data_IF_588453302185
#
_entry.id   IF_588453302185
#
_cell.length_a   1.000
_cell.length_b   1.000
_cell.length_c   1.000
_cell.angle_alpha   90.00
_cell.angle_beta   90.00
_cell.angle_gamma   90.00
#
_symmetry.space_group_name_H-M   'P 1'
#
loop_
_entity.id
_entity.type
_entity.pdbx_description
1 polymer ?
#
# COMPACT_ATOMS: atom_id res chain seq x y z
N UNK A 1 0.47 -5.05 21.86
CA UNK A 1 0.12 -3.73 21.20
C UNK A 1 0.81 -3.12 20.18
N UNK A 2 2.74 -2.83 20.50
CA UNK A 2 3.12 -2.44 19.48
C UNK A 2 3.44 -3.47 18.33
N UNK A 3 4.54 -4.54 18.53
CA UNK A 3 4.29 -5.81 18.07
C UNK A 3 3.07 -6.11 16.84
N UNK A 4 1.78 -6.11 17.31
CA UNK A 4 0.14 -6.04 16.78
C UNK A 4 0.32 -5.15 15.73
N UNK A 5 0.71 -3.99 15.69
CA UNK A 5 0.42 -2.49 14.90
C UNK A 5 1.62 -2.65 13.98
N UNK A 6 2.86 -3.20 13.97
CA UNK A 6 3.74 -4.10 13.09
C UNK A 6 3.61 -5.11 12.16
N UNK A 7 2.46 -5.71 13.12
CA UNK A 7 1.92 -6.97 11.79
C UNK A 7 0.74 -6.28 11.28
N UNK A 8 0.24 -5.62 11.79
CA UNK A 8 -1.08 -4.71 10.92
C UNK A 8 -0.32 -4.45 10.01
N UNK A 9 0.81 -3.55 10.38
CA UNK A 9 1.23 -2.44 8.92
C UNK A 9 1.71 -3.70 7.59
N UNK A 10 2.44 -4.77 8.11
CA UNK A 10 3.02 -5.86 7.21
C UNK A 10 1.77 -6.35 6.00
N UNK A 11 0.48 -6.36 7.35
CA UNK A 11 -0.74 -6.85 6.26
C UNK A 11 -1.50 -6.04 5.68
N UNK A 12 -1.50 -4.78 6.06
CA UNK A 12 -2.01 -3.58 5.15
C UNK A 12 -1.37 -4.08 3.73
N UNK A 13 0.10 -3.57 4.06
CA UNK A 13 0.74 -3.39 2.58
C UNK A 13 0.02 -4.45 1.53
N UNK A 14 0.40 -5.87 2.14
CA UNK A 14 -0.38 -6.97 1.22
C UNK A 14 -1.73 -7.02 0.71
N UNK A 15 -2.54 -6.35 1.53
CA UNK A 15 -3.95 -5.75 1.17
C UNK A 15 -4.08 -4.74 0.21
N UNK A 16 -3.71 -3.58 0.50
CA UNK A 16 -3.73 -2.51 -0.39
C UNK A 16 -3.45 -3.11 -1.83
N UNK A 17 -1.73 -3.87 -1.86
CA UNK A 17 -1.75 -4.19 -3.25
C UNK A 17 -2.66 -5.07 -3.64
N UNK A 18 -3.29 -5.94 -2.99
CA UNK A 18 -4.57 -7.18 -3.56
C UNK A 18 -5.68 -6.47 -3.94
N UNK A 19 -5.92 -5.32 -2.85
CA UNK A 19 -7.21 -4.33 -3.36
C UNK A 19 -7.02 -3.44 -4.21
N UNK A 20 -5.54 -2.67 -4.80
CA UNK A 20 -5.47 -1.79 -5.98
C UNK A 20 -5.29 -2.93 -7.33
N UNK A 21 -4.67 -4.47 -7.19
CA UNK A 21 -4.71 -4.93 -8.20
C UNK A 21 -6.49 -5.31 -8.56
N UNK A 22 -7.27 -5.57 -7.47
CA UNK A 22 -8.51 -5.78 -7.70
C UNK A 22 -9.54 -4.91 -8.79
N UNK A 23 -9.29 -3.67 -8.43
CA UNK A 23 -9.65 -2.26 -8.84
C UNK A 23 -8.86 -2.02 -10.05
N UNK A 24 -7.57 -2.39 -10.64
CA UNK A 24 -7.18 -2.16 -11.24
C UNK A 24 -7.70 -3.06 -12.92
N UNK A 25 -8.56 -4.80 -12.21
CA UNK A 25 -8.91 -5.36 -12.98
C UNK A 25 -10.65 -4.72 -13.49
N UNK A 26 -11.31 -4.74 -12.27
CA UNK A 26 -12.63 -3.92 -12.75
C UNK A 26 -12.74 -3.03 -13.12
N UNK A 27 -11.97 -2.15 -13.36
CA UNK A 27 -11.51 -0.38 -14.38
C UNK A 27 -11.10 -0.79 -15.76
N UNK A 28 -10.48 -2.08 -15.47
CA UNK A 28 -9.61 -2.34 -17.28
C UNK A 28 -10.97 -2.60 -18.07
N UNK A 29 -12.28 -3.07 -17.70
CA UNK A 29 -13.31 -3.84 -18.62
C UNK A 29 -13.61 -2.24 -19.25
N UNK A 30 -13.74 -1.32 -18.45
CA UNK A 30 -14.17 0.37 -18.79
C UNK A 30 -13.17 1.06 -19.52
N UNK A 31 -11.90 0.82 -19.30
CA UNK A 31 -10.51 1.34 -19.80
C UNK A 31 -9.32 0.45 -19.98
N UNK A 32 -9.28 -0.30 -21.04
CA UNK A 32 -8.48 -1.50 -20.88
C UNK A 32 -6.98 -1.08 -20.76
N UNK A 33 -6.93 0.29 -22.06
CA UNK A 33 -5.93 0.96 -22.63
C UNK A 33 -4.95 1.92 -21.38
N UNK A 34 -5.51 2.53 -20.35
CA UNK A 34 -5.07 2.94 -18.99
C UNK A 34 -3.91 1.72 -18.17
N UNK A 35 -3.98 0.14 -17.96
CA UNK A 35 -3.08 -0.55 -17.67
C UNK A 35 -1.82 -0.27 -18.35
N UNK A 36 -1.89 0.05 -19.37
CA UNK A 36 -0.22 0.17 -20.54
C UNK A 36 0.31 1.60 -20.18
N UNK A 37 -0.28 2.18 -19.79
CA UNK A 37 -0.05 3.80 -19.28
C UNK A 37 0.74 3.77 -17.79
N UNK A 38 -0.24 3.47 -17.16
CA UNK A 38 0.47 2.92 -15.77
C UNK A 38 0.80 2.07 -14.77
N UNK A 39 1.75 1.42 -15.03
CA UNK A 39 2.35 0.53 -14.64
C UNK A 39 2.09 0.26 -12.42
N UNK A 40 1.88 1.53 -11.90
CA UNK A 40 1.64 1.32 -10.86
C UNK A 40 0.45 1.43 -10.87
N UNK A 41 0.10 0.18 -9.38
CA UNK A 41 -1.37 -0.15 -9.07
C UNK A 41 -1.96 1.26 -7.83
N UNK A 42 -1.62 1.90 -7.35
CA UNK A 42 -1.35 2.82 -6.37
C UNK A 42 -1.94 4.19 -6.87
N UNK A 43 -1.33 4.42 -8.28
CA UNK A 43 -1.52 5.65 -9.64
C UNK A 43 -2.39 5.13 -9.98
N UNK A 44 -2.92 4.04 -10.44
CA UNK A 44 -3.98 3.63 -10.84
C UNK A 44 -5.30 3.64 -10.48
N UNK A 45 -5.52 3.46 -8.91
CA UNK A 45 -6.72 3.37 -8.38
C UNK A 45 -6.97 5.36 -8.27
N UNK A 46 -5.97 6.41 -7.47
CA UNK A 46 -6.04 7.28 -7.87
C UNK A 46 -6.66 8.31 -9.10
N UNK A 47 -6.37 7.52 -10.28
CA UNK A 47 -6.57 8.35 -11.77
C UNK A 47 -7.65 7.69 -11.80
N UNK A 48 -8.39 6.45 -11.28
CA UNK A 48 -9.57 6.16 -12.03
C UNK A 48 -10.64 6.84 -11.13
N UNK A 49 -10.07 7.16 -9.83
CA UNK A 49 -11.19 7.84 -9.04
C UNK A 49 -11.76 9.23 -9.44
N UNK A 50 -10.64 10.27 -10.15
CA UNK A 50 -10.50 11.08 -11.17
C UNK A 50 -10.97 11.18 -12.06
N UNK A 51 -11.15 10.34 -13.17
CA UNK A 51 -11.47 10.38 -14.02
C UNK A 51 -13.08 10.10 -14.62
N UNK A 52 -13.38 9.49 -13.40
CA UNK A 52 -14.83 8.37 -13.15
C UNK A 52 -15.24 7.85 -14.69
N UNK A 53 -16.02 8.73 -15.78
CA UNK A 53 -16.67 8.11 -16.75
C UNK A 53 -15.73 8.58 -18.34
N UNK A 54 -14.98 7.80 -18.68
CA UNK A 54 -14.34 8.00 -19.87
C UNK A 54 -14.98 9.00 -20.80
N UNK A 55 -16.43 9.10 -20.81
CA UNK A 55 -17.22 10.36 -21.54
C UNK A 55 -16.86 11.82 -21.26
N UNK A 56 -16.45 11.77 -19.67
CA UNK A 56 -16.33 13.20 -19.09
C UNK A 56 -14.79 13.26 -18.92
N UNK A 57 -14.24 12.72 -19.89
CA UNK A 57 -12.53 13.00 -19.95
C UNK A 57 -12.22 14.44 -21.18
N UNK A 58 -11.74 15.46 -20.49
CA UNK A 58 -11.77 16.80 -20.97
C UNK A 58 -10.14 17.02 -21.09
N UNK A 59 -9.55 18.18 -21.37
CA UNK A 59 -8.22 18.84 -21.04
C UNK A 59 -8.49 19.25 -19.89
N UNK A 60 -9.62 19.69 -19.15
CA UNK A 60 -9.54 20.32 -17.46
C UNK A 60 -9.01 18.74 -16.67
N UNK A 61 -9.14 18.10 -16.53
CA UNK A 61 -8.57 16.87 -16.09
C UNK A 61 -6.75 16.92 -16.47
N UNK A 62 -6.25 17.12 -17.14
CA UNK A 62 -5.25 17.17 -17.54
C UNK A 62 -4.01 17.55 -16.39
N UNK A 63 -4.07 18.58 -15.96
CA UNK A 63 -3.81 19.14 -14.72
C UNK A 63 -3.67 18.31 -13.50
N UNK A 64 -4.55 17.60 -13.07
CA UNK A 64 -5.04 17.04 -11.91
C UNK A 64 -4.39 15.78 -12.44
N UNK A 65 -4.50 15.30 -13.53
CA UNK A 65 -3.36 14.15 -13.85
C UNK A 65 -1.84 13.98 -13.55
N UNK A 66 -1.65 15.50 -14.14
CA UNK A 66 -0.64 15.55 -14.60
C UNK A 66 0.55 16.05 -12.44
N UNK A 67 -0.44 16.59 -11.82
CA UNK A 67 -0.32 16.41 -10.13
C UNK A 67 -0.27 14.87 -9.45
N UNK A 68 -0.76 14.04 -10.36
CA UNK A 68 -0.36 12.82 -9.67
C UNK A 68 0.04 11.78 -10.30
N UNK A 69 0.44 11.73 -12.01
CA UNK A 69 1.77 11.20 -12.49
C UNK A 69 2.71 11.76 -12.74
N UNK A 70 3.02 13.22 -12.09
CA UNK A 70 4.21 13.32 -12.51
C UNK A 70 4.93 14.04 -13.52
N UNK A 71 4.26 13.66 -14.87
CA UNK A 71 4.28 13.77 -16.03
C UNK A 71 3.70 14.35 -16.82
N UNK A 72 3.36 15.54 -17.52
CA UNK A 72 2.85 16.00 -18.35
C UNK A 72 2.37 14.90 -19.93
N UNK A 73 3.41 14.60 -20.19
CA UNK A 73 3.47 13.47 -21.43
C UNK A 73 2.35 12.46 -21.35
N UNK A 74 2.63 11.49 -20.19
CA UNK A 74 1.86 10.69 -19.81
C UNK A 74 0.06 10.98 -19.28
N UNK A 75 -0.06 12.21 -18.75
CA UNK A 75 -1.23 12.82 -18.76
C UNK A 75 -1.74 12.88 -20.22
N UNK A 76 -0.99 13.59 -20.88
CA UNK A 76 -1.28 13.77 -22.57
C UNK A 76 -2.19 12.24 -23.24
N UNK A 77 -1.00 11.27 -22.97
CA UNK A 77 -1.37 10.33 -23.98
C UNK A 77 -2.95 9.67 -22.96
N UNK A 78 -2.92 9.74 -21.77
CA UNK A 78 -4.02 9.17 -21.26
C UNK A 78 -5.38 10.05 -21.82
N UNK A 79 -5.07 11.15 -21.92
CA UNK A 79 -6.58 12.00 -22.62
C UNK A 79 -6.79 11.13 -23.75
N UNK A 80 -5.57 11.37 -24.79
CA UNK A 80 -5.76 10.38 -26.39
C UNK A 80 -6.21 9.30 -26.55
N UNK A 81 -5.86 8.15 -25.37
CA UNK A 81 -6.20 6.87 -25.15
C UNK A 81 -7.78 7.10 -24.51
N UNK A 82 -8.43 7.90 -23.60
CA UNK A 82 -9.81 8.56 -23.36
C UNK A 82 -10.39 8.15 -24.56
N UNK A 83 -9.95 9.00 -25.45
CA UNK A 83 -10.68 9.33 -26.73
C UNK A 83 -10.88 7.77 -28.03
N UNK A 84 -9.29 7.31 -28.01
CA UNK A 84 -9.31 5.85 -28.84
C UNK A 84 -9.88 4.88 -27.69
N UNK A 85 -10.43 4.91 -26.44
CA UNK A 85 -10.90 3.70 -25.86
C UNK A 85 -11.92 2.50 -26.80
N UNK A 86 -11.67 1.22 -26.39
CA UNK A 86 -12.04 0.73 -27.27
C UNK A 86 -12.92 0.26 -26.03
N UNK A 87 -13.17 0.28 -24.88
CA UNK A 87 -13.54 -0.08 -23.37
C UNK A 87 -15.12 0.03 -23.76
N UNK A 88 -15.62 -1.28 -22.67
CA UNK A 88 -16.89 -1.45 -22.47
C UNK A 88 -17.73 -0.01 -21.65
N UNK A 89 -18.94 0.20 -21.55
CA UNK A 89 -19.76 1.26 -21.04
C UNK A 89 -20.32 0.11 -19.51
N UNK A 90 -19.52 0.79 -18.52
CA UNK A 90 -19.78 0.35 -17.28
C UNK A 90 -21.82 0.65 -17.05
N UNK A 91 -22.58 -0.22 -16.21
CA UNK A 91 -23.45 0.60 -15.52
C UNK A 91 -23.45 1.44 -14.13
N UNK A 92 -24.06 2.61 -14.57
CA UNK A 92 -23.44 3.61 -13.38
C UNK A 92 -23.17 3.17 -11.48
N UNK A 93 -24.35 2.30 -11.91
CA UNK A 93 -24.32 1.15 -9.89
C UNK A 93 -23.03 0.23 -10.08
N UNK A 94 -22.07 0.62 -11.00
CA UNK A 94 -21.06 -0.34 -10.97
C UNK A 94 -19.72 0.65 -10.78
N UNK A 95 -20.05 1.45 -11.56
CA UNK A 95 -19.07 2.66 -11.44
C UNK A 95 -18.87 3.22 -10.29
N UNK A 96 -20.00 3.53 -9.44
CA UNK A 96 -19.88 3.90 -8.16
C UNK A 96 -19.24 3.02 -7.54
N UNK A 97 -19.58 1.73 -7.45
CA UNK A 97 -18.84 1.12 -6.83
C UNK A 97 -17.55 0.30 -6.92
N UNK A 98 -17.02 0.50 -8.00
CA UNK A 98 -15.36 0.74 -8.38
C UNK A 98 -14.93 2.10 -7.87
N UNK A 99 -15.32 2.77 -7.51
CA UNK A 99 -14.89 4.45 -7.19
C UNK A 99 -14.84 4.43 -5.90
N UNK A 100 -15.87 3.85 -6.09
CA UNK A 100 -15.72 3.62 -3.04
C UNK A 100 -15.03 2.42 -3.11
N UNK A 101 -14.59 1.95 -3.97
CA UNK A 101 -13.60 0.75 -3.63
C UNK A 101 -12.17 1.16 -3.88
N UNK A 102 -12.14 2.21 -4.68
CA UNK A 102 -10.87 3.08 -5.37
C UNK A 102 -10.37 3.91 -4.24
N UNK A 103 -11.61 4.36 -3.59
CA UNK A 103 -11.60 5.55 -2.61
C UNK A 103 -11.01 4.76 -1.06
N UNK A 104 -11.80 3.33 -0.80
CA UNK A 104 -11.47 2.58 0.08
C UNK A 104 -9.45 1.95 0.21
N UNK A 105 -9.05 1.94 -1.01
CA UNK A 105 -7.63 1.65 -1.38
C UNK A 105 -7.06 2.80 -0.86
N UNK A 106 -7.27 4.44 -0.80
CA UNK A 106 -6.66 5.52 -0.76
C UNK A 106 -6.93 5.52 0.72
N UNK A 107 -7.81 5.28 1.43
CA UNK A 107 -7.86 5.60 2.54
C UNK A 107 -7.08 4.95 3.64
N UNK A 108 -7.32 3.08 3.04
CA UNK A 108 -6.23 2.31 3.67
C UNK A 108 -4.71 2.73 3.62
N UNK A 109 -4.18 3.78 2.63
CA UNK A 109 -2.85 4.03 2.42
C UNK A 109 -2.69 4.83 3.35
N UNK A 110 -3.44 6.06 3.49
CA UNK A 110 -3.25 6.92 4.19
C UNK A 110 -3.20 6.63 6.11
N UNK A 111 -4.09 5.28 6.03
CA UNK A 111 -4.43 5.04 7.24
C UNK A 111 -2.50 4.34 7.45
N UNK A 112 -1.86 3.27 6.49
CA UNK A 112 -1.25 2.78 6.67
C UNK A 112 0.44 4.07 7.21
N UNK A 113 0.35 4.88 6.54
CA UNK A 113 1.24 6.39 6.82
C UNK A 113 1.03 6.77 8.47
N UNK A 114 -0.01 6.86 8.45
CA UNK A 114 -0.77 7.47 10.10
C UNK A 114 -0.06 6.29 11.00
N UNK A 115 0.08 4.69 10.71
CA UNK A 115 0.23 3.58 11.60
C UNK A 115 1.59 3.57 11.38
N UNK A 116 2.74 4.07 10.37
CA UNK A 116 4.06 4.31 10.55
C UNK A 116 4.31 5.72 11.15
N UNK A 117 3.92 6.98 11.16
CA UNK A 117 4.18 7.71 11.77
C UNK A 117 3.94 7.60 13.38
N UNK A 118 2.67 7.06 13.68
CA UNK A 118 2.79 6.59 15.14
C UNK A 118 4.07 5.48 15.82
N UNK A 119 4.45 4.81 15.06
CA UNK A 119 6.08 3.46 15.33
C UNK A 119 6.65 4.28 15.13
N UNK A 120 7.05 5.31 14.97
CA UNK A 120 8.69 6.60 14.39
C UNK A 120 8.23 7.01 15.80
N UNK A 121 7.47 7.55 16.45
CA UNK A 121 7.44 8.25 17.29
C UNK A 121 8.83 7.59 18.44
N UNK A 122 9.12 8.90 18.96
CA UNK A 122 10.52 8.58 19.89
C UNK A 122 10.54 7.50 20.84
N UNK A 123 9.41 7.76 21.63
CA UNK A 123 9.04 7.08 22.92
C UNK A 123 8.47 6.03 22.49
N UNK A 124 8.14 5.28 21.76
CA UNK A 124 7.60 3.61 21.09
C UNK A 124 9.19 3.55 20.33
N UNK A 125 10.25 3.88 19.77
CA UNK A 125 11.18 3.22 19.39
C UNK A 125 12.12 2.83 20.77
N UNK A 126 12.44 3.63 21.61
CA UNK A 126 12.81 3.17 22.89
C UNK A 126 12.28 1.90 23.44
N UNK A 127 11.00 1.90 23.66
CA UNK A 127 10.02 1.22 24.62
C UNK A 127 9.86 -0.70 23.61
N UNK A 128 10.25 -0.40 22.43
CA UNK A 128 10.80 -1.96 21.38
C UNK A 128 12.07 -2.20 21.38
N UNK A 129 13.06 -1.36 21.21
CA UNK A 129 14.03 -1.79 21.66
C UNK A 129 14.61 -2.87 22.85
N UNK A 130 13.75 -2.12 24.33
CA UNK A 130 13.64 -2.80 25.71
C UNK A 130 12.57 -4.46 25.65
N UNK A 131 12.06 -4.19 24.87
CA UNK A 131 10.66 -5.31 24.46
C UNK A 131 11.44 -6.57 23.81
N UNK A 132 12.22 -6.29 22.75
CA UNK A 132 13.00 -6.94 22.07
C UNK A 132 13.93 -7.64 23.15
N UNK A 133 14.56 -6.83 23.51
CA UNK A 133 15.95 -7.32 24.70
C UNK A 133 15.18 -7.84 25.67
N UNK A 134 14.35 -7.58 26.27
CA UNK A 134 13.60 -8.41 27.35
C UNK A 134 13.22 -9.89 27.09
N UNK A 135 12.88 -9.96 25.71
CA UNK A 135 12.65 -11.10 25.38
C UNK A 135 13.40 -12.24 24.74
N UNK A 136 14.83 -11.22 23.85
CA UNK A 136 16.08 -12.11 24.00
C UNK A 136 16.38 -12.78 25.88
N UNK A 137 16.61 -11.80 26.27
CA UNK A 137 16.80 -12.29 27.94
C UNK A 137 16.04 -14.10 28.08
N UNK A 138 14.74 -13.35 28.27
CA UNK A 138 13.52 -14.66 28.54
C UNK A 138 14.20 -15.97 27.48
N UNK A 139 14.52 -16.03 26.55
CA UNK A 139 14.70 -16.61 25.70
C UNK A 139 16.44 -17.40 26.09
N UNK A 140 16.78 -16.77 26.44
CA UNK A 140 18.39 -16.83 27.29
C UNK A 140 18.48 -17.67 28.61
N UNK A 141 17.19 -17.58 29.13
CA UNK A 141 16.80 -18.01 30.67
C UNK A 141 17.67 -17.04 31.90
N UNK A 142 18.98 -16.17 31.46
CA UNK A 142 19.05 -15.18 32.20
C UNK A 142 20.01 -14.09 31.32
N UNK A 143 21.09 -13.04 31.97
CA UNK A 143 21.44 -11.94 30.93
C UNK A 143 23.02 -12.53 30.75
N UNK A 144 23.23 -13.19 32.13
CA UNK A 144 24.43 -14.20 31.48
C UNK A 144 24.67 -15.16 30.88
N UNK A 145 23.86 -15.36 30.41
CA UNK A 145 23.80 -16.43 29.25
C UNK A 145 23.73 -15.86 27.51
N UNK A 146 22.81 -14.92 27.58
CA UNK A 146 22.44 -13.61 26.49
C UNK A 146 23.93 -13.20 25.98
N UNK A 147 25.10 -12.57 27.80
CA UNK A 147 26.55 -12.63 26.93
C UNK A 147 26.95 -12.95 26.41
N UNK A 148 26.77 -14.57 26.34
CA UNK A 148 27.94 -15.73 26.40
C UNK A 148 27.06 -16.15 24.87
N UNK A 149 26.25 -15.48 24.24
CA UNK A 149 25.70 -15.99 22.86
C UNK A 149 26.82 -15.12 21.49
N UNK A 150 27.06 -15.87 20.53
CA UNK A 150 27.67 -15.42 19.74
C UNK A 150 27.75 -14.70 18.44
N UNK A 151 27.44 -13.25 17.99
CA UNK A 151 26.81 -12.66 17.07
C UNK A 151 26.08 -13.47 16.22
N UNK A 152 26.22 -14.57 15.67
CA UNK A 152 25.45 -15.07 14.74
C UNK A 152 24.43 -15.57 15.30
N UNK A 153 24.28 -16.08 16.77
CA UNK A 153 23.75 -16.81 17.57
C UNK A 153 22.34 -15.64 17.57
N UNK A 154 22.52 -14.64 18.23
CA UNK A 154 21.78 -13.53 18.18
C UNK A 154 21.17 -13.11 16.77
N UNK A 155 21.89 -12.81 15.93
CA UNK A 155 21.93 -12.96 14.42
C UNK A 155 20.41 -13.84 13.79
N UNK A 156 20.78 -15.08 14.22
CA UNK A 156 19.57 -16.07 13.99
C UNK A 156 18.32 -16.20 14.95
N UNK A 157 18.21 -15.93 15.78
CA UNK A 157 16.95 -15.59 16.84
C UNK A 157 16.79 -14.25 16.39
N UNK A 158 17.18 -13.14 15.83
CA UNK A 158 16.61 -11.32 15.27
C UNK A 158 15.41 -11.90 14.64
N UNK A 159 15.96 -12.32 13.35
CA UNK A 159 15.19 -13.33 12.45
C UNK A 159 14.17 -14.41 12.82
N UNK A 160 14.46 -15.07 13.64
CA UNK A 160 13.75 -16.46 14.01
C UNK A 160 12.78 -15.41 15.15
N UNK A 161 12.50 -14.43 15.72
CA UNK A 161 11.76 -13.64 16.25
C UNK A 161 11.20 -13.11 15.52
N UNK A 162 11.24 -12.27 14.31
CA UNK A 162 10.44 -11.37 12.81
C UNK A 162 9.78 -12.61 12.55
N UNK A 163 10.07 -13.56 12.38
CA UNK A 163 9.20 -15.20 12.00
C UNK A 163 9.06 -15.74 12.70
N UNK A 164 9.26 -15.99 13.90
CA UNK A 164 8.30 -16.52 14.62
C UNK A 164 7.08 -15.74 15.53
N UNK A 165 6.86 -14.47 15.64
CA UNK A 165 6.31 -13.40 15.45
C UNK A 165 5.29 -13.04 14.15
N UNK A 166 5.52 -13.69 13.45
CA UNK A 166 5.16 -14.56 12.47
C UNK A 166 4.22 -15.64 11.93
N UNK A 167 4.21 -16.32 12.74
CA UNK A 167 4.01 -17.91 12.82
C UNK A 167 3.39 -18.54 13.94
N UNK A 168 3.05 -17.82 15.36
CA UNK A 168 2.35 -17.99 16.37
C UNK A 168 1.71 -16.96 16.76
#
# INVERSE_FOLDING_TARGET
MVIQAIFLLDTLDKDINSFAMRVREWYSWHFPELVKIVNDNYLYSRISKIIEDKSKLSEEHVPMLTEVLGDEDKAREVVEAGKASMGQDLSPIDLINVQTFAQKVMDLADYRKKLYDYLVAPNLAALIGDMVGARLISQAGSLTNLAKWKHTQVRSCIPFFIHRTCIC
#
